data_IF_809568947948
#
_entry.id   IF_809568947948
#
_cell.length_a   1.000
_cell.length_b   1.000
_cell.length_c   1.000
_cell.angle_alpha   90.00
_cell.angle_beta   90.00
_cell.angle_gamma   90.00
#
_symmetry.space_group_name_H-M   'P 1'
#
loop_
_entity.id
_entity.type
_entity.pdbx_description
1 polymer ?
#
# COMPACT_ATOMS: atom_id res chain seq x y z
N UNK A 1 37.80 0.50 -25.58
CA UNK A 1 37.98 0.31 -24.44
C UNK A 1 38.26 1.80 -23.43
N UNK A 2 37.05 2.10 -22.97
CA UNK A 2 37.18 3.12 -21.82
C UNK A 2 36.34 2.32 -20.32
N UNK A 3 37.21 2.19 -19.34
CA UNK A 3 36.73 1.29 -18.12
C UNK A 3 35.14 2.81 -17.46
N UNK A 4 34.30 1.60 -17.81
CA UNK A 4 32.72 1.71 -16.98
C UNK A 4 32.59 2.19 -15.58
N UNK A 5 33.72 3.40 -15.59
CA UNK A 5 33.62 3.69 -13.75
C UNK A 5 32.28 4.62 -13.56
N UNK A 6 31.36 4.82 -14.07
CA UNK A 6 30.26 5.78 -14.03
C UNK A 6 29.12 5.41 -13.65
N UNK A 7 28.91 4.19 -13.13
CA UNK A 7 27.40 3.42 -12.71
C UNK A 7 27.18 3.01 -11.13
N UNK A 8 28.44 2.93 -10.34
CA UNK A 8 28.50 2.39 -8.94
C UNK A 8 28.10 3.40 -7.84
N UNK A 9 26.58 2.69 -7.89
CA UNK A 9 25.36 3.57 -6.70
C UNK A 9 26.09 3.17 -5.34
N UNK A 10 25.58 3.93 -4.06
CA UNK A 10 26.02 3.46 -3.23
C UNK A 10 25.39 2.20 -2.28
N UNK A 11 24.96 1.34 -3.46
CA UNK A 11 24.88 0.11 -2.97
C UNK A 11 25.92 -0.52 -3.45
N UNK A 12 26.89 -0.33 -4.39
CA UNK A 12 28.25 -1.02 -4.48
C UNK A 12 29.49 -0.33 -4.28
N UNK A 13 29.57 0.52 -3.73
CA UNK A 13 30.55 1.68 -3.29
C UNK A 13 30.25 1.19 -1.83
N UNK A 14 29.43 1.37 -0.98
CA UNK A 14 29.03 1.47 0.36
C UNK A 14 27.88 0.23 0.59
N UNK A 15 28.21 -0.17 1.58
CA UNK A 15 27.27 -1.17 2.06
C UNK A 15 25.94 -1.13 1.98
N UNK A 16 25.23 -1.67 1.66
CA UNK A 16 23.46 -1.88 1.81
C UNK A 16 23.03 -1.18 2.23
N UNK A 17 23.31 -1.75 4.14
CA UNK A 17 23.36 -0.56 5.15
C UNK A 17 22.98 0.72 4.97
N UNK A 18 23.46 1.49 4.02
CA UNK A 18 23.05 2.95 3.85
C UNK A 18 21.89 2.76 3.45
N UNK A 19 21.36 2.46 2.44
CA UNK A 19 19.85 2.61 2.70
C UNK A 19 18.91 2.89 3.80
N UNK A 20 19.48 1.90 4.69
CA UNK A 20 18.93 2.11 6.10
C UNK A 20 19.23 3.22 6.76
N UNK A 21 20.57 3.53 6.80
CA UNK A 21 21.23 4.78 7.93
C UNK A 21 20.86 6.13 7.17
N UNK A 22 20.25 6.13 6.22
CA UNK A 22 19.53 7.68 5.31
C UNK A 22 18.11 7.85 6.01
N UNK A 23 17.82 6.98 6.44
CA UNK A 23 16.75 7.13 7.49
C UNK A 23 16.65 8.05 8.59
N UNK A 24 18.19 7.33 8.99
CA UNK A 24 18.16 8.11 10.58
C UNK A 24 18.40 9.51 10.88
N UNK A 25 19.03 10.51 9.28
CA UNK A 25 18.90 11.77 10.09
C UNK A 25 18.06 12.44 9.64
N UNK A 26 17.20 12.17 8.52
CA UNK A 26 15.48 12.68 8.01
C UNK A 26 14.43 12.16 9.19
N UNK A 27 14.76 11.14 9.58
CA UNK A 27 13.68 10.59 10.74
C UNK A 27 14.12 11.23 12.40
N UNK A 28 15.98 11.71 12.60
CA UNK A 28 15.84 12.67 13.85
C UNK A 28 15.80 14.35 13.29
N UNK A 29 15.42 14.14 12.70
CA UNK A 29 15.31 15.38 11.82
C UNK A 29 13.43 16.04 12.10
N UNK A 30 13.06 14.99 11.87
CA UNK A 30 11.56 14.69 11.97
C UNK A 30 11.34 14.25 13.26
N UNK A 31 11.70 13.54 14.22
CA UNK A 31 11.20 13.87 15.32
C UNK A 31 11.07 15.48 16.45
N UNK A 32 12.70 15.58 15.63
CA UNK A 32 13.14 16.72 16.52
C UNK A 32 12.16 18.73 15.84
N UNK A 33 11.81 18.60 14.98
CA UNK A 33 10.65 19.68 14.10
C UNK A 33 9.63 19.18 14.86
N UNK A 34 8.99 18.05 15.20
CA UNK A 34 7.44 17.43 15.81
C UNK A 34 8.01 17.88 18.05
N UNK A 35 8.93 17.25 18.26
CA UNK A 35 9.08 18.02 19.83
C UNK A 35 8.94 19.50 19.70
N UNK A 36 9.50 20.06 19.03
CA UNK A 36 9.56 21.85 18.89
C UNK A 36 8.51 22.12 18.59
N UNK A 37 8.10 21.81 17.24
CA UNK A 37 6.85 22.61 16.78
C UNK A 37 5.55 22.17 17.37
N UNK A 38 5.24 20.82 17.57
CA UNK A 38 4.17 20.47 17.90
C UNK A 38 3.56 20.10 19.37
N UNK A 39 2.64 21.36 20.00
CA UNK A 39 2.44 21.46 21.26
C UNK A 39 1.17 20.69 21.50
N UNK A 40 0.40 19.70 21.63
CA UNK A 40 -1.01 19.32 21.71
C UNK A 40 -1.02 19.47 23.20
N UNK A 41 -2.41 20.10 23.20
CA UNK A 41 -2.72 19.86 24.54
C UNK A 41 -3.30 18.25 24.61
N UNK A 42 -3.21 17.94 26.14
CA UNK A 42 -3.46 16.19 26.14
C UNK A 42 -4.67 16.47 26.34
N UNK A 43 -5.93 15.75 25.75
CA UNK A 43 -7.23 15.85 25.91
C UNK A 43 -7.49 15.16 26.85
N UNK A 44 -8.16 15.82 27.98
CA UNK A 44 -8.74 15.29 29.41
C UNK A 44 -9.95 13.92 29.34
N UNK A 45 -7.89 12.94 29.44
CA UNK A 45 -8.76 11.52 29.51
C UNK A 45 -8.44 11.21 30.94
N UNK A 46 -9.66 10.50 31.11
CA UNK A 46 -8.96 9.43 32.53
C UNK A 46 -8.30 8.92 32.56
N UNK A 47 -7.20 8.63 33.43
CA UNK A 47 -5.63 8.08 33.38
C UNK A 47 -6.29 6.62 33.52
N UNK A 48 -6.66 5.80 31.96
CA UNK A 48 -6.93 4.55 32.53
C UNK A 48 -5.85 3.69 33.18
N UNK A 49 -5.86 2.55 33.58
CA UNK A 49 -4.76 1.67 33.90
C UNK A 49 -4.14 1.48 33.35
N UNK A 50 -2.85 0.70 33.12
CA UNK A 50 -2.07 0.33 31.84
C UNK A 50 -2.61 -1.40 31.71
N UNK A 51 -3.65 -2.16 32.59
CA UNK A 51 -4.35 -3.05 32.50
C UNK A 51 -5.45 -3.26 31.34
N UNK A 52 -6.28 -1.89 31.50
CA UNK A 52 -7.13 -1.29 30.99
C UNK A 52 -6.77 -0.96 29.65
N UNK A 53 -5.94 -0.05 28.89
CA UNK A 53 -5.35 -0.01 27.98
C UNK A 53 -4.82 -0.95 26.76
N UNK A 54 -3.95 -1.91 27.78
CA UNK A 54 -3.78 -3.50 27.24
C UNK A 54 -5.47 -3.99 26.64
N UNK A 55 -6.34 -4.13 27.44
CA UNK A 55 -7.60 -4.72 26.89
C UNK A 55 -7.90 -4.05 25.78
N UNK A 56 -7.66 -2.66 25.70
CA UNK A 56 -8.40 -1.71 24.64
C UNK A 56 -7.74 -2.36 23.20
N UNK A 57 -6.55 -2.70 23.27
CA UNK A 57 -5.66 -3.33 22.08
C UNK A 57 -6.11 -4.73 21.53
N UNK A 58 -7.40 -5.01 21.96
CA UNK A 58 -7.67 -6.82 21.13
C UNK A 58 -6.81 -7.46 21.11
N UNK A 59 -5.99 -7.98 22.42
CA UNK A 59 -4.72 -9.15 22.33
C UNK A 59 -5.29 -10.21 21.96
N UNK A 60 -6.22 -10.56 22.43
CA UNK A 60 -7.10 -12.14 21.71
C UNK A 60 -6.82 -11.91 20.57
N UNK A 61 -7.55 -10.78 19.95
CA UNK A 61 -7.93 -11.10 18.58
C UNK A 61 -6.52 -10.89 17.76
N UNK A 62 -5.91 -10.19 18.07
CA UNK A 62 -4.15 -10.15 17.64
C UNK A 62 -3.55 -11.24 17.76
N UNK A 63 -3.55 -12.00 18.61
CA UNK A 63 -2.91 -13.22 18.67
C UNK A 63 -3.54 -14.46 17.97
N UNK A 64 -4.89 -14.61 17.56
CA UNK A 64 -5.39 -15.68 16.34
C UNK A 64 -4.76 -14.72 14.81
N UNK A 65 -5.22 -13.11 14.83
CA UNK A 65 -5.05 -13.12 13.78
C UNK A 65 -3.32 -12.93 12.83
N UNK A 66 -2.34 -12.53 13.76
CA UNK A 66 -0.96 -12.40 13.32
C UNK A 66 -0.66 -13.82 12.65
N UNK A 67 -0.76 -14.62 13.31
CA UNK A 67 -0.10 -15.93 13.03
C UNK A 67 -1.35 -16.37 11.88
N UNK A 68 -2.33 -15.72 11.53
CA UNK A 68 -3.14 -16.54 10.50
C UNK A 68 -3.11 -15.28 9.48
N UNK A 69 -2.51 -14.27 9.18
CA UNK A 69 -1.83 -13.72 8.02
C UNK A 69 -0.35 -14.26 7.90
N UNK A 70 0.65 -14.40 9.08
CA UNK A 70 1.67 -15.23 8.02
C UNK A 70 1.23 -16.68 7.73
N UNK A 71 0.83 -17.53 8.41
CA UNK A 71 0.44 -18.79 7.90
C UNK A 71 -0.28 -18.60 5.98
N UNK A 72 -1.27 -17.70 5.99
CA UNK A 72 -0.99 -17.40 4.24
C UNK A 72 0.04 -16.76 3.82
N UNK A 73 0.38 -15.82 3.93
CA UNK A 73 1.57 -15.44 3.18
C UNK A 73 2.90 -16.49 2.99
N UNK A 74 3.13 -17.49 4.03
CA UNK A 74 4.01 -18.57 3.72
C UNK A 74 3.61 -19.51 2.84
N UNK A 75 1.92 -19.68 2.79
CA UNK A 75 1.69 -20.51 1.77
C UNK A 75 1.52 -20.08 0.30
N UNK A 76 1.71 -18.74 0.58
CA UNK A 76 1.64 -18.43 -0.78
C UNK A 76 2.84 -17.99 -1.08
N UNK A 77 3.99 -18.09 -0.29
CA UNK A 77 5.18 -17.72 -1.01
C UNK A 77 6.04 -18.87 -1.54
N UNK A 78 5.95 -20.19 -0.34
CA UNK A 78 6.08 -21.27 -0.68
C UNK A 78 5.23 -22.09 -1.72
N UNK A 79 3.83 -21.86 -1.93
CA UNK A 79 3.18 -23.06 -2.43
C UNK A 79 2.99 -22.73 -4.22
N UNK A 80 3.20 -24.03 -5.20
CA UNK A 80 3.09 -23.74 -6.23
C UNK A 80 5.02 -23.65 -6.40
N UNK A 81 5.99 -23.98 -5.93
CA UNK A 81 7.22 -24.28 -6.02
C UNK A 81 7.38 -25.76 -6.15
N UNK A 82 8.41 -25.93 -7.10
CA UNK A 82 8.89 -27.21 -7.30
C UNK A 82 9.05 -28.45 -5.99
N UNK A 83 10.26 -27.38 -5.14
CA UNK A 83 9.96 -27.83 -3.84
C UNK A 83 8.61 -28.59 -2.85
N UNK A 84 8.01 -27.49 -2.76
CA UNK A 84 6.40 -27.31 -2.38
C UNK A 84 5.33 -27.29 -3.19
N UNK A 85 5.00 -28.24 -3.73
CA UNK A 85 3.29 -28.35 -4.78
C UNK A 85 2.42 -27.73 -3.80
N UNK A 86 1.03 -27.51 -4.54
CA UNK A 86 0.37 -27.06 -4.03
C UNK A 86 -0.27 -28.00 -2.88
N UNK A 87 0.05 -29.48 -3.28
CA UNK A 87 -0.47 -30.48 -2.37
C UNK A 87 0.78 -30.92 -1.79
N UNK A 88 1.12 -30.52 -1.12
CA UNK A 88 2.44 -31.30 -0.12
C UNK A 88 1.26 -30.87 1.40
N UNK A 89 1.89 -31.24 2.33
CA UNK A 89 0.83 -31.68 3.01
C UNK A 89 1.25 -30.14 4.20
N UNK A 90 2.63 -29.63 3.93
CA UNK A 90 3.27 -28.49 5.04
C UNK A 90 2.05 -27.11 3.99
N UNK A 91 1.95 -27.03 2.92
CA UNK A 91 1.27 -26.18 2.28
C UNK A 91 -0.24 -26.24 2.91
N UNK A 92 -1.08 -27.18 2.56
CA UNK A 92 -2.38 -27.83 2.83
C UNK A 92 -2.07 -26.93 4.61
N UNK A 93 -1.53 -27.53 5.24
CA UNK A 93 -1.70 -27.93 6.79
C UNK A 93 -1.31 -25.64 7.34
N UNK A 94 -0.59 -25.14 6.51
CA UNK A 94 -0.76 -23.80 6.72
C UNK A 94 -1.67 -22.81 6.28
N UNK A 95 -2.63 -23.88 4.92
CA UNK A 95 -3.85 -23.22 4.11
C UNK A 95 -4.98 -23.44 5.51
N UNK A 96 -5.00 -24.73 5.90
CA UNK A 96 -5.90 -25.14 6.92
C UNK A 96 -5.73 -24.18 8.80
N UNK A 97 -4.59 -23.75 9.09
CA UNK A 97 -4.05 -22.82 10.35
C UNK A 97 -4.42 -21.54 9.78
N UNK A 98 -4.35 -20.94 8.59
CA UNK A 98 -4.85 -19.85 7.84
C UNK A 98 -6.72 -19.81 8.41
N UNK A 99 -7.51 -20.68 7.81
CA UNK A 99 -9.03 -20.71 7.93
C UNK A 99 -9.05 -20.91 9.17
N UNK A 100 -8.83 -21.59 9.58
CA UNK A 100 -8.91 -21.74 11.73
C UNK A 100 -8.94 -20.62 12.01
N UNK A 101 -7.67 -20.44 12.31
CA UNK A 101 -7.16 -19.01 13.05
C UNK A 101 -7.83 -17.69 12.74
N UNK A 102 -8.18 -17.56 11.09
CA UNK A 102 -8.69 -16.04 10.88
C UNK A 102 -10.17 -16.93 11.38
N UNK A 103 -10.88 -17.87 11.03
CA UNK A 103 -12.64 -17.56 11.52
C UNK A 103 -12.46 -17.80 12.98
N UNK A 104 -11.58 -17.87 13.66
CA UNK A 104 -11.38 -17.59 15.52
C UNK A 104 -11.73 -16.16 15.56
N UNK A 105 -10.68 -15.32 14.85
CA UNK A 105 -10.52 -14.37 14.64
C UNK A 105 -11.81 -13.82 14.75
N UNK A 106 -12.41 -13.81 13.63
CA UNK A 106 -13.77 -13.26 13.36
C UNK A 106 -14.90 -13.56 14.28
N UNK A 107 -14.82 -14.33 14.96
CA UNK A 107 -16.00 -14.96 15.80
C UNK A 107 -15.71 -13.94 16.93
N UNK A 108 -14.15 -14.16 17.53
CA UNK A 108 -13.76 -13.11 18.35
C UNK A 108 -13.95 -11.68 18.26
N UNK A 109 -13.68 -11.09 16.67
CA UNK A 109 -14.06 -9.88 16.43
C UNK A 109 -15.65 -9.56 16.95
N UNK A 110 -16.78 -10.79 16.70
CA UNK A 110 -18.07 -10.29 16.52
C UNK A 110 -18.32 -10.67 18.40
N UNK A 111 -17.66 -11.35 18.91
CA UNK A 111 -17.59 -11.53 20.47
C UNK A 111 -17.78 -10.19 21.06
N UNK A 112 -15.94 -9.55 20.90
CA UNK A 112 -15.63 -8.27 21.35
C UNK A 112 -15.62 -7.04 20.70
N UNK A 113 -17.38 -6.59 20.85
CA UNK A 113 -17.38 -5.34 19.89
C UNK A 113 -17.17 -4.26 20.34
N UNK A 114 -16.77 -4.09 21.88
CA UNK A 114 -16.27 -2.96 22.40
C UNK A 114 -14.69 -2.68 22.13
N UNK A 115 -13.86 -4.00 22.20
CA UNK A 115 -12.13 -3.61 22.00
C UNK A 115 -11.56 -4.38 20.99
N UNK A 116 -12.79 -4.66 19.63
CA UNK A 116 -11.92 -5.12 18.41
C UNK A 116 -11.52 -4.50 17.78
N UNK A 117 -10.66 -5.06 16.82
CA UNK A 117 -9.23 -4.28 16.45
C UNK A 117 -10.05 -3.82 14.93
N UNK A 118 -11.16 -4.53 14.36
CA UNK A 118 -11.79 -4.47 13.49
C UNK A 118 -13.72 -4.58 13.56
N UNK A 119 -13.99 -4.05 14.42
CA UNK A 119 -15.49 -3.44 14.71
C UNK A 119 -16.25 -3.87 13.72
N UNK A 120 -17.46 -4.66 13.82
CA UNK A 120 -18.47 -4.97 12.39
C UNK A 120 -19.05 -3.58 11.96
N UNK A 121 -19.42 -2.85 12.84
CA UNK A 121 -19.66 -1.44 12.51
C UNK A 121 -18.96 -0.81 11.24
N UNK A 122 -17.72 -1.20 11.72
CA UNK A 122 -17.25 -0.20 10.50
C UNK A 122 -16.80 -0.56 9.32
N UNK A 123 -16.30 -2.13 9.69
CA UNK A 123 -16.00 -2.86 8.50
C UNK A 123 -16.83 -3.05 7.25
N UNK A 124 -18.03 -3.39 8.07
CA UNK A 124 -19.38 -3.85 7.10
C UNK A 124 -20.21 -2.05 6.65
N UNK A 125 -19.43 -1.33 6.72
CA UNK A 125 -20.23 0.12 5.54
C UNK A 125 -19.35 -0.58 4.63
N UNK A 126 -20.54 -0.09 3.77
CA UNK A 126 -20.17 -0.55 2.29
C UNK A 126 -19.50 0.24 1.80
N UNK A 127 -18.82 1.61 1.79
CA UNK A 127 -18.08 2.59 1.82
C UNK A 127 -16.37 2.28 2.14
N UNK A 128 -16.50 1.65 3.35
CA UNK A 128 -15.27 1.31 4.08
C UNK A 128 -14.62 -0.04 3.52
N UNK A 129 -16.04 -1.25 3.17
CA UNK A 129 -15.47 -2.49 2.83
C UNK A 129 -14.86 -2.12 1.54
N UNK A 130 -15.39 -1.22 0.58
CA UNK A 130 -15.34 -1.08 -0.88
C UNK A 130 -13.55 -0.28 -1.17
N UNK A 131 -13.33 0.34 -0.41
CA UNK A 131 -12.27 1.54 -0.62
C UNK A 131 -11.35 -0.11 0.31
N UNK A 132 -11.42 -0.80 1.50
CA UNK A 132 -10.11 -1.54 2.06
C UNK A 132 -10.10 -2.80 0.53
N UNK A 133 -11.15 -3.19 -0.28
CA UNK A 133 -11.08 -4.68 -1.13
C UNK A 133 -10.63 -3.51 -2.27
N UNK A 134 -10.62 -2.43 -2.35
CA UNK A 134 -10.21 -1.86 -3.63
C UNK A 134 -8.03 -0.99 -3.25
N UNK A 135 -8.39 -0.96 -1.94
CA UNK A 135 -6.62 -0.66 -1.47
C UNK A 135 -5.96 -1.97 -1.53
N UNK A 136 -6.33 -2.98 -0.81
CA UNK A 136 -5.89 -4.09 -1.77
C UNK A 136 -5.42 -4.59 -2.65
N UNK A 137 -6.41 -4.47 -3.75
CA UNK A 137 -6.21 -4.57 -4.70
C UNK A 137 -5.36 -3.89 -5.75
N UNK A 138 -5.32 -2.34 -5.36
CA UNK A 138 -4.18 -0.98 -5.81
C UNK A 138 -3.19 -1.42 -5.30
N UNK A 139 -3.13 -1.57 -4.14
CA UNK A 139 -1.45 -1.94 -3.48
C UNK A 139 -0.50 -3.11 -4.00
N UNK A 140 -1.43 -4.19 -4.31
CA UNK A 140 -0.83 -5.33 -5.01
C UNK A 140 -0.45 -5.37 -6.50
N UNK A 141 -0.74 -4.82 -7.00
CA UNK A 141 -1.11 -4.80 -8.39
C UNK A 141 0.24 -3.12 -8.62
N UNK A 142 0.40 -2.71 -7.65
CA UNK A 142 1.34 -1.68 -7.13
C UNK A 142 2.77 -2.40 -7.09
N UNK A 143 3.20 -3.02 -6.04
CA UNK A 143 4.08 -4.24 -5.83
C UNK A 143 4.54 -4.76 -7.11
N UNK A 144 3.81 -5.75 -7.46
CA UNK A 144 3.96 -6.54 -8.76
C UNK A 144 4.26 -5.51 -9.97
N UNK A 145 3.87 -4.32 -10.08
CA UNK A 145 4.88 -3.79 -11.13
C UNK A 145 6.13 -2.82 -10.40
N UNK A 146 5.93 -2.44 -9.22
CA UNK A 146 7.07 -1.68 -9.13
C UNK A 146 8.58 -2.50 -8.75
N UNK A 147 8.50 -3.76 -8.41
CA UNK A 147 9.16 -4.64 -7.95
C UNK A 147 9.86 -5.69 -9.59
N UNK A 148 8.60 -6.39 -10.36
CA UNK A 148 9.60 -6.72 -11.44
C UNK A 148 9.56 -6.10 -12.54
N UNK A 149 9.13 -4.98 -12.45
CA UNK A 149 9.77 -3.67 -13.31
C UNK A 149 11.25 -3.26 -13.48
N UNK A 150 11.86 -3.46 -12.19
CA UNK A 150 13.29 -3.24 -11.97
C UNK A 150 14.04 -4.58 -12.15
N UNK A 151 13.45 -5.24 -11.63
CA UNK A 151 13.83 -7.18 -12.50
C UNK A 151 13.63 -7.23 -13.86
N UNK A 152 13.24 -6.74 -14.66
CA UNK A 152 13.03 -6.79 -15.98
C UNK A 152 14.05 -5.74 -16.62
N UNK A 153 14.37 -4.71 -16.38
CA UNK A 153 15.13 -3.60 -16.96
C UNK A 153 16.76 -4.27 -16.39
N UNK A 154 17.06 -5.23 -15.26
CA UNK A 154 18.07 -5.54 -15.19
C UNK A 154 18.52 -7.28 -15.64
N UNK A 155 17.12 -8.06 -15.92
CA UNK A 155 17.66 -9.51 -16.63
C UNK A 155 17.11 -8.97 -18.62
N UNK A 156 16.10 -8.45 -19.05
CA UNK A 156 15.90 -8.48 -20.15
C UNK A 156 16.31 -7.37 -20.55
N UNK A 157 16.63 -5.87 -20.50
CA UNK A 157 18.09 -4.87 -20.60
C UNK A 157 18.99 -5.39 -20.13
N UNK A 158 19.65 -5.97 -19.39
CA UNK A 158 21.21 -5.83 -18.70
C UNK A 158 21.65 -4.77 -18.21
N UNK A 159 20.74 -3.94 -17.42
CA UNK A 159 21.04 -2.49 -16.97
C UNK A 159 21.33 -3.05 -15.37
N UNK A 160 22.03 -2.18 -14.80
CA UNK A 160 22.24 -1.98 -13.27
C UNK A 160 21.33 -1.89 -12.69
N UNK A 161 21.51 -2.35 -11.45
CA UNK A 161 20.65 -2.19 -10.20
C UNK A 161 20.19 -0.08 -10.27
N UNK A 162 20.97 0.40 -10.26
CA UNK A 162 20.91 1.71 -9.86
C UNK A 162 20.30 2.23 -11.35
N UNK A 163 20.60 1.85 -12.47
CA UNK A 163 20.12 1.95 -13.90
C UNK A 163 18.47 1.76 -13.64
N UNK A 164 18.47 0.86 -13.76
CA UNK A 164 17.03 -0.23 -13.28
C UNK A 164 16.01 1.09 -12.47
N UNK A 165 16.56 1.33 -11.31
CA UNK A 165 15.90 2.36 -10.24
C UNK A 165 15.74 3.79 -10.91
N UNK A 166 16.49 4.40 -11.71
CA UNK A 166 16.43 5.64 -12.10
C UNK A 166 14.83 5.48 -13.78
N UNK A 167 15.39 3.99 -14.18
CA UNK A 167 14.33 3.82 -14.97
C UNK A 167 12.73 3.56 -14.73
N UNK A 168 12.91 3.42 -13.08
CA UNK A 168 11.62 3.19 -12.82
C UNK A 168 10.65 4.50 -12.21
N UNK A 169 11.65 5.47 -12.06
CA UNK A 169 11.52 6.74 -11.78
C UNK A 169 10.08 7.26 -12.30
N UNK A 170 9.73 7.31 -13.71
CA UNK A 170 8.42 7.37 -14.15
C UNK A 170 6.97 7.14 -13.48
N UNK A 171 7.38 5.60 -13.00
CA UNK A 171 6.47 5.24 -12.13
C UNK A 171 5.77 5.91 -10.70
N UNK A 172 6.94 6.22 -10.62
CA UNK A 172 6.94 7.05 -9.12
C UNK A 172 6.26 8.67 -9.21
N UNK A 173 7.43 8.87 -10.43
CA UNK A 173 6.96 10.25 -10.66
C UNK A 173 5.10 10.60 -11.19
N UNK A 174 4.54 9.57 -11.45
CA UNK A 174 3.37 9.71 -12.14
C UNK A 174 2.12 9.71 -11.45
N UNK A 175 2.80 8.54 -9.77
CA UNK A 175 1.75 8.68 -8.75
C UNK A 175 1.95 9.83 -7.89
N UNK A 176 2.55 10.48 -8.15
CA UNK A 176 3.27 11.85 -7.25
C UNK A 176 2.43 13.17 -7.97
N UNK A 177 2.61 13.12 -8.84
CA UNK A 177 2.04 14.23 -9.69
C UNK A 177 0.80 14.09 -9.84
N UNK A 178 -0.07 12.70 -10.11
CA UNK A 178 -1.44 12.31 -10.47
C UNK A 178 -2.03 12.54 -8.78
N UNK A 179 -1.53 11.98 -7.91
CA UNK A 179 -1.96 11.86 -6.98
C UNK A 179 -1.96 13.69 -6.34
N UNK A 180 -0.94 14.50 -6.71
CA UNK A 180 -1.80 15.85 -6.16
C UNK A 180 -2.48 16.92 -7.06
N UNK A 181 -3.11 16.24 -8.12
CA UNK A 181 -3.66 17.09 -9.24
C UNK A 181 -5.26 15.99 -8.90
N UNK A 182 -5.09 14.95 -8.18
CA UNK A 182 -6.27 14.27 -7.60
C UNK A 182 -6.80 15.20 -6.28
N UNK A 183 -5.66 15.07 -5.53
CA UNK A 183 -5.95 15.85 -3.93
C UNK A 183 -6.70 17.20 -4.28
N UNK A 184 -6.03 18.10 -5.17
CA UNK A 184 -6.58 19.40 -5.42
C UNK A 184 -7.73 19.89 -6.10
N UNK A 185 -8.16 18.72 -7.13
CA UNK A 185 -9.28 18.16 -7.88
C UNK A 185 -10.31 18.10 -6.75
N UNK A 186 -10.12 16.72 -5.67
CA UNK A 186 -11.20 16.62 -4.73
C UNK A 186 -11.39 17.37 -3.50
N UNK A 187 -10.41 18.61 -3.49
CA UNK A 187 -10.88 19.69 -2.69
C UNK A 187 -11.65 20.59 -3.50
N UNK A 188 -11.48 20.95 -4.50
CA UNK A 188 -12.51 22.14 -5.24
C UNK A 188 -13.86 21.33 -5.28
N UNK A 189 -13.91 20.47 -6.27
CA UNK A 189 -15.15 19.16 -7.04
C UNK A 189 -15.96 18.92 -5.52
N UNK A 190 -15.17 18.54 -4.57
CA UNK A 190 -15.78 17.64 -3.19
C UNK A 190 -15.98 16.11 -3.38
N UNK A 191 -15.98 15.64 -4.36
CA UNK A 191 -16.15 14.50 -4.27
C UNK A 191 -14.98 13.83 -4.95
N UNK A 192 -14.50 12.21 -4.39
CA UNK A 192 -13.63 11.25 -4.92
C UNK A 192 -13.55 10.08 -5.64
N UNK A 193 -15.15 9.97 -5.51
CA UNK A 193 -15.51 8.71 -6.48
C UNK A 193 -14.93 8.65 -8.04
N UNK A 194 -15.11 9.82 -8.37
CA UNK A 194 -13.88 10.31 -9.77
C UNK A 194 -12.80 9.42 -10.08
N UNK A 195 -11.70 9.59 -8.67
CA UNK A 195 -10.80 9.44 -8.70
C UNK A 195 -10.71 7.81 -8.42
N UNK A 196 -11.35 7.71 -7.51
CA UNK A 196 -11.75 5.66 -7.45
C UNK A 196 -12.12 4.85 -8.80
N UNK A 197 -13.03 5.66 -9.60
CA UNK A 197 -13.31 5.12 -10.92
C UNK A 197 -11.93 5.63 -11.91
N UNK A 198 -11.13 6.28 -12.22
CA UNK A 198 -10.23 6.57 -13.02
C UNK A 198 -9.31 5.75 -12.57
N UNK A 199 -8.50 5.40 -11.30
CA UNK A 199 -7.83 4.63 -11.12
C UNK A 199 -7.64 2.93 -11.70
N UNK A 200 -8.80 2.31 -11.23
CA UNK A 200 -8.91 0.90 -12.22
C UNK A 200 -8.82 1.10 -13.58
N UNK A 201 -8.95 1.70 -14.50
CA UNK A 201 -9.12 2.43 -15.62
C UNK A 201 -7.49 2.44 -16.63
N UNK A 202 -6.85 3.56 -15.58
CA UNK A 202 -5.46 3.80 -15.91
C UNK A 202 -4.74 3.07 -15.17
N UNK A 203 -4.72 2.13 -14.55
CA UNK A 203 -3.86 0.48 -13.92
C UNK A 203 -4.16 -0.05 -14.88
N UNK A 204 -5.46 -0.53 -15.15
CA UNK A 204 -5.58 -1.84 -16.53
C UNK A 204 -4.91 -1.62 -17.62
N UNK A 205 -5.19 -0.31 -18.02
CA UNK A 205 -4.61 0.00 -19.52
C UNK A 205 -3.31 0.48 -19.70
N UNK A 206 -2.46 0.74 -18.39
CA UNK A 206 -0.79 0.68 -18.33
C UNK A 206 -0.37 -0.62 -18.04
N UNK A 207 -1.02 -1.19 -17.08
CA UNK A 207 -0.73 -2.56 -16.79
C UNK A 207 -1.03 -3.64 -17.96
N UNK A 208 -2.03 -4.02 -18.80
CA UNK A 208 -2.29 -4.03 -20.14
C UNK A 208 -1.04 -3.88 -21.48
N UNK A 209 -0.23 -2.46 -20.89
CA UNK A 209 0.43 -2.31 -22.01
C UNK A 209 2.23 -2.08 -21.82
N UNK A 210 2.17 -2.92 -20.01
CA UNK A 210 3.50 -3.31 -19.59
C UNK A 210 3.39 -4.64 -19.65
N UNK A 211 2.52 -5.38 -20.06
CA UNK A 211 2.82 -6.58 -20.55
C UNK A 211 2.85 -6.91 -22.03
N UNK A 212 3.32 -6.04 -22.29
CA UNK A 212 3.51 -5.89 -23.76
C UNK A 212 4.80 -5.71 -24.00
N UNK A 213 5.75 -5.36 -23.02
CA UNK A 213 7.27 -5.27 -23.37
C UNK A 213 7.54 -6.63 -23.80
N UNK A 214 8.47 -6.07 -24.69
CA UNK A 214 9.91 -7.33 -25.13
C UNK A 214 11.12 -6.53 -25.22
N UNK A 215 12.50 -7.37 -24.86
CA UNK A 215 13.17 -7.45 -24.19
C UNK A 215 13.80 -5.80 -25.28
N UNK A 216 13.79 -6.10 -26.75
CA UNK A 216 13.95 -4.58 -27.99
C UNK A 216 12.81 -3.83 -27.46
N UNK A 217 12.13 -3.10 -26.65
CA UNK A 217 11.35 -2.04 -26.49
C UNK A 217 11.85 -1.23 -26.50
N UNK A 218 11.64 0.20 -27.18
CA UNK A 218 12.49 1.34 -26.77
C UNK A 218 11.30 2.00 -25.64
N UNK A 219 12.81 3.35 -25.71
CA UNK A 219 12.80 3.45 -24.41
C UNK A 219 10.75 4.77 -24.06
N UNK A 220 10.61 5.37 -25.13
CA UNK A 220 9.27 5.97 -25.53
C UNK A 220 8.49 4.82 -24.66
N UNK A 221 8.17 3.43 -25.13
CA UNK A 221 7.12 2.57 -25.10
C UNK A 221 7.31 2.34 -23.10
N UNK A 222 8.38 2.25 -23.04
CA UNK A 222 8.52 1.84 -21.40
C UNK A 222 8.11 2.87 -20.55
N UNK A 223 8.35 3.90 -20.56
CA UNK A 223 8.66 5.33 -19.88
C UNK A 223 7.14 5.44 -20.11
N UNK A 224 5.91 5.41 -21.40
CA UNK A 224 4.77 6.03 -21.23
C UNK A 224 3.61 4.83 -20.46
N UNK A 225 4.03 3.82 -20.77
CA UNK A 225 3.04 2.77 -19.92
C UNK A 225 3.26 2.69 -18.75
N UNK A 226 4.80 3.20 -17.88
CA UNK A 226 5.08 3.41 -16.41
C UNK A 226 3.87 4.47 -16.07
N UNK A 227 4.64 5.80 -17.20
CA UNK A 227 3.82 7.35 -16.36
C UNK A 227 1.85 6.74 -16.24
N UNK A 228 1.42 6.04 -17.37
CA UNK A 228 0.01 5.82 -17.47
C UNK A 228 -0.47 4.76 -15.98
N UNK A 229 0.55 3.84 -15.97
CA UNK A 229 0.35 3.05 -14.64
C UNK A 229 0.06 3.89 -13.37
N UNK A 230 1.44 4.54 -12.86
CA UNK A 230 1.62 5.58 -12.32
C UNK A 230 -0.04 6.65 -12.12
N UNK A 231 -0.17 7.19 -13.05
CA UNK A 231 -0.93 8.00 -12.96
C UNK A 231 -2.59 7.38 -12.38
N UNK A 232 -2.64 5.99 -12.66
CA UNK A 232 -4.01 5.51 -12.00
C UNK A 232 -3.33 4.84 -10.82
N UNK A 233 -2.23 4.78 -10.05
CA UNK A 233 -2.00 4.77 -8.71
C UNK A 233 -1.97 5.91 -7.86
N UNK A 234 -1.89 6.96 -8.15
CA UNK A 234 -2.10 8.24 -7.81
C UNK A 234 -3.23 8.48 -7.54
N UNK A 235 -4.19 8.46 -8.53
CA UNK A 235 -5.81 8.62 -8.67
C UNK A 235 -6.28 7.38 -7.50
N UNK A 236 -5.73 6.14 -7.52
CA UNK A 236 -6.20 5.51 -6.47
C UNK A 236 -6.01 6.06 -4.67
N UNK A 237 -4.43 5.83 -4.81
CA UNK A 237 -4.18 6.25 -3.21
C UNK A 237 -5.12 7.50 -2.44
N UNK A 238 -5.08 8.49 -3.19
CA UNK A 238 -5.53 9.68 -3.13
C UNK A 238 -7.03 9.54 -2.94
N UNK A 239 -7.72 8.87 -3.84
CA UNK A 239 -9.17 8.90 -3.37
C UNK A 239 -9.42 7.89 -2.46
N UNK A 240 -9.04 6.64 -2.10
CA UNK A 240 -9.72 5.52 -1.21
C UNK A 240 -9.38 5.51 0.03
N UNK A 241 -8.83 6.65 0.30
CA UNK A 241 -8.11 7.04 2.07
C UNK A 241 -9.54 7.90 2.72
N UNK A 242 -10.18 8.80 1.61
CA UNK A 242 -10.89 9.60 1.78
C UNK A 242 -12.45 9.20 2.34
N UNK A 243 -13.47 8.02 1.96
CA UNK A 243 -14.01 7.49 2.88
C UNK A 243 -14.26 7.15 3.86
N UNK A 244 -12.90 7.10 4.68
CA UNK A 244 -12.99 6.84 6.15
C UNK A 244 -13.41 8.26 7.22
N UNK A 245 -12.76 9.22 6.49
CA UNK A 245 -13.29 10.41 7.15
C UNK A 245 -14.23 11.11 6.69
N UNK A 246 -15.24 10.70 5.43
CA UNK A 246 -16.25 11.16 5.30
C UNK A 246 -17.74 10.30 6.01
N UNK A 247 -17.72 9.41 5.95
CA UNK A 247 -18.85 8.10 6.50
C UNK A 247 -18.50 7.72 7.74
N UNK A 248 -17.68 7.49 8.20
CA UNK A 248 -17.10 7.52 9.55
C UNK A 248 -17.61 8.44 11.17
N UNK A 249 -18.01 8.10 11.99
CA UNK A 249 -17.94 8.93 13.14
C UNK A 249 -16.96 9.38 13.34
N UNK A 250 -16.60 10.44 13.98
CA UNK A 250 -15.34 11.13 14.44
C UNK A 250 -14.08 10.10 15.67
N UNK A 251 -14.88 9.43 15.71
CA UNK A 251 -14.35 8.39 17.42
C UNK A 251 -13.88 7.22 16.16
N UNK A 252 -14.39 6.84 15.40
CA UNK A 252 -13.98 5.71 14.47
C UNK A 252 -13.25 5.72 13.20
N UNK A 253 -12.86 7.19 12.84
CA UNK A 253 -12.23 7.44 11.70
C UNK A 253 -10.51 7.31 11.68
N UNK A 254 -9.90 7.27 12.94
CA UNK A 254 -8.70 6.49 13.09
C UNK A 254 -8.35 4.98 12.87
N UNK A 255 -9.69 4.36 13.31
CA UNK A 255 -10.21 3.40 13.12
C UNK A 255 -9.87 2.79 11.58
N UNK A 256 -10.72 3.34 11.84
CA UNK A 256 -11.14 3.19 9.73
C UNK A 256 -10.25 3.24 8.81
N UNK A 257 -9.38 4.50 8.88
CA UNK A 257 -7.51 4.94 8.58
C UNK A 257 -6.73 3.40 8.45
N UNK A 258 -6.79 2.79 9.93
CA UNK A 258 -5.99 2.11 10.47
C UNK A 258 -5.92 0.79 9.46
N UNK A 259 -7.35 0.71 9.14
CA UNK A 259 -7.69 -0.85 8.44
C UNK A 259 -7.56 -0.70 7.36
N UNK A 260 -7.50 0.52 6.33
CA UNK A 260 -7.12 0.77 5.02
C UNK A 260 -5.79 0.71 4.87
N UNK A 261 -5.00 1.51 5.43
CA UNK A 261 -3.75 0.76 5.68
C UNK A 261 -2.69 -0.33 6.12
N UNK A 262 -3.68 -1.17 6.49
CA UNK A 262 -3.46 -2.76 6.58
C UNK A 262 -3.99 -3.35 5.85
N UNK A 263 -4.55 -2.88 5.02
CA UNK A 263 -5.26 -3.62 3.97
C UNK A 263 -4.20 -3.47 2.52
N UNK A 264 -3.92 -2.39 2.56
CA UNK A 264 -2.73 -1.67 1.30
C UNK A 264 -1.26 -2.64 2.23
N UNK A 265 -0.84 -2.75 2.77
CA UNK A 265 -0.06 -3.80 3.57
C UNK A 265 0.07 -5.00 3.12
N UNK A 266 -1.27 -5.34 3.42
CA UNK A 266 -1.51 -7.10 3.71
C UNK A 266 -1.55 -7.37 1.72
N UNK A 267 -2.60 -6.35 0.71
CA UNK A 267 -2.35 -6.58 -0.27
C UNK A 267 -1.36 -6.42 -1.17
N UNK A 268 0.26 -5.52 -0.82
CA UNK A 268 1.13 -5.81 -1.48
C UNK A 268 2.27 -7.04 -0.99
N UNK A 269 1.80 -7.60 -0.05
CA UNK A 269 2.68 -8.65 0.42
C UNK A 269 2.06 -10.02 -0.13
N UNK A 270 0.45 -9.99 -0.11
CA UNK A 270 0.02 -11.22 -0.50
C UNK A 270 -0.06 -11.60 -1.95
N UNK A 271 -0.17 -10.34 -2.88
CA UNK A 271 0.19 -10.26 -4.44
C UNK A 271 1.58 -10.17 -4.97
N UNK A 272 2.44 -9.81 -4.13
CA UNK A 272 4.01 -10.05 -4.04
C UNK A 272 4.21 -11.35 -4.57
N UNK A 273 3.92 -12.12 -3.49
CA UNK A 273 4.07 -13.23 -3.26
C UNK A 273 3.12 -14.32 -4.15
N UNK A 274 1.73 -13.83 -4.98
CA UNK A 274 1.33 -14.31 -5.95
C UNK A 274 2.36 -14.42 -7.24
N UNK A 275 2.71 -12.90 -7.59
CA UNK A 275 3.54 -12.48 -8.30
C UNK A 275 4.94 -13.25 -8.59
N UNK A 276 5.42 -13.69 -7.54
CA UNK A 276 6.86 -14.54 -7.42
C UNK A 276 5.75 -16.06 -7.72
N UNK A 277 5.40 -16.64 -7.92
CA UNK A 277 4.55 -17.83 -8.04
C UNK A 277 4.47 -17.91 -9.83
N UNK A 278 3.97 -16.81 -10.04
CA UNK A 278 3.59 -16.54 -11.47
C UNK A 278 4.51 -16.38 -12.16
N UNK A 279 5.66 -15.85 -11.89
CA UNK A 279 6.93 -15.37 -12.62
C UNK A 279 7.62 -17.06 -12.33
N UNK A 280 7.63 -17.81 -11.20
CA UNK A 280 8.68 -18.79 -10.96
C UNK A 280 8.25 -20.42 -12.19
N UNK A 281 6.81 -19.99 -11.92
CA UNK A 281 6.81 -21.09 -12.68
C UNK A 281 6.27 -20.71 -14.08
N UNK A 282 6.11 -19.59 -14.83
CA UNK A 282 5.87 -19.39 -16.24
C UNK A 282 7.39 -18.90 -16.69
N UNK A 283 8.66 -18.62 -15.79
CA UNK A 283 10.03 -19.07 -16.21
C UNK A 283 10.47 -20.55 -15.98
N UNK A 284 10.25 -21.50 -15.24
CA UNK A 284 10.40 -22.59 -15.36
C UNK A 284 9.68 -23.79 -16.74
N UNK A 285 8.65 -22.90 -17.56
CA UNK A 285 7.54 -23.40 -18.09
C UNK A 285 8.44 -22.97 -19.61
N UNK A 286 8.76 -21.85 -19.64
CA UNK A 286 9.59 -21.21 -20.88
C UNK A 286 10.94 -22.02 -20.80
N UNK A 287 11.69 -22.39 -20.20
CA UNK A 287 12.92 -22.64 -20.05
C UNK A 287 13.02 -24.20 -20.40
N UNK A 288 12.11 -24.76 -19.93
CA UNK A 288 11.83 -26.72 -20.12
C UNK A 288 12.25 -26.99 -21.52
N UNK A 289 12.05 -26.14 -22.79
CA UNK A 289 12.52 -26.63 -23.80
C UNK A 289 13.52 -25.94 -24.38
N UNK A 290 14.45 -25.46 -23.80
CA UNK A 290 16.02 -25.01 -23.83
C UNK A 290 16.84 -25.85 -23.15
N UNK A 291 17.61 -27.25 -24.06
CA UNK A 291 18.21 -27.81 -23.88
C UNK A 291 19.93 -27.28 -23.03
N UNK A 292 20.17 -28.23 -21.93
CA UNK A 292 21.63 -27.93 -21.30
C UNK A 292 21.26 -27.00 -20.12
N UNK A 293 20.40 -26.39 -19.74
CA UNK A 293 19.63 -25.42 -18.81
C UNK A 293 18.81 -25.85 -17.62
N UNK A 294 19.32 -26.13 -16.77
CA UNK A 294 18.70 -26.45 -15.63
C UNK A 294 17.42 -25.00 -15.12
N UNK A 295 16.24 -24.93 -15.29
CA UNK A 295 15.10 -24.47 -14.97
C UNK A 295 15.44 -23.45 -13.41
N UNK A 296 15.47 -24.54 -12.56
CA UNK A 296 15.74 -24.43 -11.35
C UNK A 296 16.81 -23.14 -11.04
N UNK A 297 18.35 -23.29 -11.07
CA UNK A 297 19.25 -23.16 -11.40
C UNK A 297 18.89 -21.48 -11.68
N UNK A 298 18.37 -21.16 -12.97
CA UNK A 298 17.96 -19.98 -13.76
C UNK A 298 17.24 -19.27 -12.52
N UNK A 299 15.93 -20.16 -12.43
CA UNK A 299 15.01 -19.50 -11.08
C UNK A 299 15.52 -18.35 -9.90
N UNK A 300 16.52 -19.31 -9.69
CA UNK A 300 17.48 -18.93 -7.50
C UNK A 300 18.67 -17.96 -8.49
N UNK A 301 18.85 -17.94 -9.27
CA UNK A 301 19.81 -16.92 -9.94
C UNK A 301 19.08 -15.61 -9.59
N UNK A 302 19.84 -14.63 -9.20
CA UNK A 302 19.46 -12.94 -9.33
C UNK A 302 19.32 -12.35 -10.90
N UNK A 303 18.71 -11.63 -11.16
CA UNK A 303 18.50 -11.66 -12.33
C UNK A 303 19.82 -10.53 -12.60
N UNK A 304 20.95 -10.17 -11.84
CA UNK A 304 22.40 -9.37 -12.00
C UNK A 304 23.14 -10.29 -12.64
N UNK A 305 23.00 -11.71 -12.11
CA UNK A 305 24.15 -12.80 -11.78
C UNK A 305 23.49 -14.13 -13.25
N UNK A 306 22.49 -13.44 -13.80
CA UNK A 306 22.39 -14.17 -15.15
C UNK A 306 23.06 -14.63 -16.23
N UNK A 307 24.35 -13.22 -16.77
CA UNK A 307 24.51 -13.03 -18.01
C UNK A 307 25.69 -13.71 -17.28
N UNK A 308 26.51 -14.02 -15.65
CA UNK A 308 27.42 -14.75 -15.47
C UNK A 308 26.99 -16.71 -15.48
N UNK A 309 26.23 -16.56 -15.02
CA UNK A 309 25.55 -18.20 -15.04
C UNK A 309 25.08 -18.94 -16.70
N UNK A 310 24.36 -17.99 -17.42
CA UNK A 310 24.27 -18.81 -19.12
C UNK A 310 25.48 -18.30 -19.76
N UNK A 311 25.74 -19.98 -20.40
CA UNK A 311 26.32 -19.57 -21.61
C UNK A 311 26.16 -18.60 -23.00
N UNK A 312 27.06 -17.66 -23.56
CA UNK A 312 26.69 -16.82 -24.41
C UNK A 312 25.60 -17.40 -25.82
N UNK A 313 25.60 -18.86 -25.45
CA UNK A 313 24.79 -19.42 -27.14
C UNK A 313 23.02 -18.83 -26.83
N UNK A 314 22.62 -19.12 -25.15
CA UNK A 314 21.84 -19.82 -24.83
C UNK A 314 21.00 -18.10 -23.99
N UNK A 315 21.96 -17.07 -24.23
CA UNK A 315 21.50 -16.15 -23.47
C UNK A 315 20.50 -15.15 -23.97
N UNK A 316 20.04 -15.33 -24.90
CA UNK A 316 18.61 -14.75 -25.98
C UNK A 316 17.36 -15.48 -25.49
N UNK A 317 17.32 -16.83 -25.52
CA UNK A 317 16.52 -17.47 -25.45
C UNK A 317 15.68 -17.64 -23.78
N UNK A 318 17.37 -17.40 -22.75
CA UNK A 318 16.65 -17.10 -21.06
C UNK A 318 16.61 -15.68 -20.82
N UNK A 319 16.80 -14.80 -21.59
CA UNK A 319 16.16 -13.06 -21.76
C UNK A 319 14.91 -13.08 -22.39
N UNK A 320 14.42 -13.87 -23.29
CA UNK A 320 13.56 -13.69 -24.08
C UNK A 320 11.87 -14.56 -22.82
N UNK A 321 12.62 -15.72 -22.13
CA UNK A 321 11.93 -16.45 -21.12
C UNK A 321 11.91 -15.81 -19.95
N UNK A 322 12.81 -15.23 -19.49
CA UNK A 322 12.43 -14.09 -18.43
C UNK A 322 11.60 -12.88 -18.62
N UNK A 323 11.90 -12.31 -19.44
CA UNK A 323 11.03 -11.28 -20.34
C UNK A 323 9.55 -11.38 -20.33
N UNK A 324 9.11 -12.33 -20.79
CA UNK A 324 8.20 -13.35 -21.00
C UNK A 324 7.47 -13.42 -19.59
N UNK A 325 8.11 -14.07 -18.54
CA UNK A 325 7.75 -14.39 -17.72
C UNK A 325 6.96 -13.20 -16.49
N UNK A 326 7.95 -12.20 -16.60
CA UNK A 326 8.25 -10.68 -16.05
C UNK A 326 6.28 -10.30 -16.74
N UNK A 327 6.35 -10.28 -18.06
CA UNK A 327 5.16 -9.56 -18.72
C UNK A 327 4.23 -10.16 -18.45
N UNK A 328 3.71 -12.01 -17.62
CA UNK A 328 2.88 -12.38 -17.02
C UNK A 328 2.13 -11.60 -15.64
N UNK A 329 3.37 -11.41 -15.36
CA UNK A 329 3.00 -10.75 -13.34
C UNK A 329 2.60 -9.39 -14.12
N UNK A 330 3.02 -8.31 -15.03
CA UNK A 330 1.78 -6.98 -15.28
C UNK A 330 0.79 -7.27 -15.71
N UNK A 331 0.61 -8.58 -16.47
CA UNK A 331 -1.06 -8.82 -16.96
C UNK A 331 -1.63 -9.11 -15.26
N UNK A 332 -1.13 -10.16 -14.55
CA UNK A 332 -1.81 -9.87 -13.10
C UNK A 332 -2.10 -9.02 -12.46
N UNK A 333 -1.33 -7.51 -12.35
CA UNK A 333 -1.58 -6.75 -12.23
C UNK A 333 -2.43 -5.94 -12.37
N UNK A 334 -2.74 -5.74 -14.34
CA UNK A 334 -3.66 -5.62 -15.03
C UNK A 334 -5.22 -6.16 -14.13
N UNK A 335 -5.06 -7.30 -14.26
CA UNK A 335 -6.24 -7.87 -13.82
C UNK A 335 -6.93 -7.78 -12.75
N UNK A 336 -6.17 -7.28 -11.57
CA UNK A 336 -6.20 -6.97 -10.44
C UNK A 336 -6.61 -5.47 -10.85
N UNK A 337 -5.97 -4.88 -11.35
CA UNK A 337 -6.50 -3.39 -11.52
C UNK A 337 -7.91 -3.48 -11.94
N UNK A 338 -8.45 -4.23 -12.88
CA UNK A 338 -9.73 -4.19 -13.73
C UNK A 338 -10.22 -4.90 -12.27
N UNK A 339 -10.35 -5.69 -11.33
CA UNK A 339 -10.96 -6.30 -10.82
C UNK A 339 -11.75 -4.95 -9.19
N UNK A 340 -10.62 -4.10 -9.48
CA UNK A 340 -10.14 -3.11 -8.46
C UNK A 340 -12.01 -2.37 -8.74
N UNK A 341 -12.23 -2.40 -9.84
CA UNK A 341 -13.42 -1.26 -10.30
C UNK A 341 -14.20 -1.61 -9.11
N UNK A 342 -14.85 -3.16 -8.85
CA UNK A 342 -16.08 -3.35 -8.29
C UNK A 342 -15.82 -3.03 -6.88
N UNK A 343 -14.65 -3.19 -6.40
CA UNK A 343 -14.57 -1.57 -5.13
C UNK A 343 -15.11 -0.65 -4.93
N UNK A 344 -14.25 0.45 -6.35
CA UNK A 344 -14.67 1.23 -6.60
C UNK A 344 -16.48 1.77 -6.41
N UNK A 345 -17.38 1.04 -7.73
CA UNK A 345 -18.56 0.81 -7.58
C UNK A 345 -19.26 0.65 -6.44
N UNK A 346 -19.17 -0.16 -5.57
CA UNK A 346 -19.93 -0.25 -4.06
C UNK A 346 -20.13 0.59 -3.21
N UNK A 347 -18.70 1.65 -3.62
CA UNK A 347 -18.58 2.95 -2.78
C UNK A 347 -19.51 4.19 -2.59
N UNK A 348 -19.90 5.09 -1.68
CA UNK A 348 -20.96 5.77 -1.73
C UNK A 348 -20.51 7.03 -2.33
N UNK A 349 -21.49 7.84 -3.71
CA UNK A 349 -21.22 9.10 -3.79
C UNK A 349 -21.59 10.21 -2.50
N UNK A 350 -20.55 10.31 -2.07
CA UNK A 350 -20.87 11.42 -0.56
C UNK A 350 -19.79 12.88 -0.87
N UNK A 351 -20.70 13.58 -0.48
CA UNK A 351 -19.48 15.30 -0.85
C UNK A 351 -18.60 15.50 0.40
N UNK A 352 -17.28 15.79 0.86
CA UNK A 352 -16.24 15.99 1.79
C UNK A 352 -16.96 17.95 2.01
N UNK A 353 -17.71 18.36 1.51
CA UNK A 353 -17.92 19.90 1.70
C UNK A 353 -19.11 19.82 2.68
N UNK A 354 -20.21 19.13 2.77
CA UNK A 354 -21.14 19.19 3.60
C UNK A 354 -20.62 19.05 5.21
N UNK A 355 -19.79 18.09 5.28
CA UNK A 355 -18.57 17.96 6.85
C UNK A 355 -17.80 19.02 7.30
N UNK A 356 -17.54 19.53 5.77
CA UNK A 356 -16.30 20.83 6.50
C UNK A 356 -17.04 22.12 6.51
N UNK A 357 -18.57 21.84 5.90
CA UNK A 357 -19.28 23.08 6.22
C UNK A 357 -19.84 22.90 8.07
N UNK A 358 -20.53 21.52 8.20
CA UNK A 358 -20.52 21.82 9.40
C UNK A 358 -19.39 21.83 10.90
N UNK A 359 -18.60 21.18 10.53
CA UNK A 359 -17.38 21.42 10.98
C UNK A 359 -16.87 23.46 11.53
N UNK A 360 -17.10 24.04 10.11
CA UNK A 360 -17.28 25.22 10.58
C UNK A 360 -18.28 26.02 11.42
N UNK A 361 -19.40 25.65 10.98
CA UNK A 361 -20.60 25.82 11.84
C UNK A 361 -19.99 25.61 13.36
N UNK A 362 -20.00 24.17 13.75
CA UNK A 362 -19.72 23.82 15.21
C UNK A 362 -18.76 24.46 15.52
N UNK A 363 -17.40 25.02 15.07
CA UNK A 363 -16.83 25.96 15.13
C UNK A 363 -17.07 27.23 15.79
N UNK A 364 -17.63 28.07 14.89
CA UNK A 364 -18.19 29.40 15.14
C UNK A 364 -19.13 29.62 16.21
N UNK A 365 -19.77 28.05 16.56
CA UNK A 365 -20.84 28.34 17.86
C UNK A 365 -20.32 28.12 18.73
N UNK A 366 -18.96 27.43 18.66
CA UNK A 366 -18.35 26.97 20.03
C UNK A 366 -17.76 28.44 20.21
N UNK A 367 -16.82 29.64 19.30
CA UNK A 367 -16.50 30.87 19.81
C UNK A 367 -17.47 31.33 20.03
N UNK A 368 -18.71 31.70 19.42
CA UNK A 368 -19.65 32.40 19.97
C UNK A 368 -20.25 32.03 21.44
N UNK A 369 -20.10 31.14 21.83
CA UNK A 369 -20.61 30.51 23.58
C UNK A 369 -19.70 30.90 24.25
N UNK A 370 -18.17 30.91 23.86
CA UNK A 370 -17.09 31.31 24.94
C UNK A 370 -16.74 32.82 24.63
N UNK A 371 -17.17 33.66 24.19
CA UNK A 371 -17.35 35.29 24.09
C UNK A 371 -18.59 35.70 24.86
N UNK A 372 -19.85 35.09 24.86
CA UNK A 372 -21.02 35.41 25.86
C UNK A 372 -20.30 34.95 26.94
N UNK A 373 -19.84 33.71 27.04
CA UNK A 373 -19.50 33.48 28.85
C UNK A 373 -18.35 34.69 29.58
N UNK A 374 -17.61 34.66 28.62
CA UNK A 374 -16.43 35.93 29.02
C UNK A 374 -16.97 37.19 29.82
N UNK A 375 -17.89 37.76 28.85
CA UNK A 375 -18.92 38.95 28.47
C UNK A 375 -19.71 39.01 29.84
N UNK A 376 -20.02 37.73 30.67
CA UNK A 376 -20.76 37.82 31.53
C UNK A 376 -20.82 37.61 33.24
N UNK A 377 -19.49 37.64 32.82
CA UNK A 377 -18.42 37.52 34.28
C UNK A 377 -18.51 38.49 34.81
N UNK A 378 -17.69 39.67 33.55
CA UNK A 378 -17.34 40.77 34.03
C UNK A 378 -18.24 42.08 34.19
N UNK A 379 -19.58 41.75 34.53
CA UNK A 379 -20.29 42.63 35.09
C UNK A 379 -21.15 42.44 36.59
N UNK A 380 -20.45 41.89 37.63
CA UNK A 380 -20.71 41.36 38.49
C UNK A 380 -20.51 41.84 40.06
N UNK A 381 -19.24 42.92 39.69
CA UNK A 381 -18.25 43.58 40.78
C UNK A 381 -18.48 44.38 40.45
N UNK A 382 -19.21 45.73 40.90
CA UNK A 382 -19.38 46.91 41.19
C UNK A 382 -21.26 47.32 41.83
N UNK A 383 -21.56 47.07 42.67
CA UNK A 383 -22.16 47.74 43.25
C UNK A 383 -22.66 47.00 45.14
N UNK A 384 -21.52 46.95 45.35
CA UNK A 384 -22.29 47.13 47.47
C UNK A 384 -20.97 47.60 48.08
N UNK A 385 -20.79 48.90 48.47
CA UNK A 385 -19.51 49.61 49.36
C UNK A 385 -20.03 51.31 49.41
N UNK A 386 -21.24 51.73 49.90
CA UNK A 386 -21.47 52.96 50.40
C UNK A 386 -22.72 53.02 51.14
N UNK A 387 -22.68 53.02 52.04
CA UNK A 387 -24.18 54.05 53.26
C UNK A 387 -24.18 52.85 54.54
N UNK A 388 -22.95 53.86 55.57
CA UNK A 388 -23.95 54.07 56.84
C UNK A 388 -23.09 53.89 57.69
N UNK A 389 -22.76 55.10 58.03
CA UNK A 389 -22.17 55.68 59.87
C UNK A 389 -20.62 55.62 60.19
#
# INVERSE_FOLDING_TARGET
MLPDNTGRSLTSHRTWRWCFYINLPIGGFTILAILIFFRIEPPKRERLSLLAQLKQLDPIGFFFFAPSMISIILALQWGGSPEFPWSAPRIIGLLVTFVVLFAIFVAVEFLTPETAMAPARVVLNRSIAGSMFFLLLLSGGMMCVAYYLSVWFQAAQGQSATQAGIRSLPLVLGLVVMGIIVAVFTQKVGYYVPGMLAAPVLCSIGGGLLSTLHPSSGQGKWLGYQALYGFGIGCGFQSSMIPAQTVLSRSDVPLGVSLMFFMQQLGGAVFLAVGQNVFSNKLVESLSGVAGLDPQVIVNTGATDLRKVVPPAEMDAVVEAYSYALTRVFLLAAVLSAVMLLGAAVVEWKTIKKRRGAEKGAVAEAGEGKASGEGAQGSGVSESGEKAK
#
